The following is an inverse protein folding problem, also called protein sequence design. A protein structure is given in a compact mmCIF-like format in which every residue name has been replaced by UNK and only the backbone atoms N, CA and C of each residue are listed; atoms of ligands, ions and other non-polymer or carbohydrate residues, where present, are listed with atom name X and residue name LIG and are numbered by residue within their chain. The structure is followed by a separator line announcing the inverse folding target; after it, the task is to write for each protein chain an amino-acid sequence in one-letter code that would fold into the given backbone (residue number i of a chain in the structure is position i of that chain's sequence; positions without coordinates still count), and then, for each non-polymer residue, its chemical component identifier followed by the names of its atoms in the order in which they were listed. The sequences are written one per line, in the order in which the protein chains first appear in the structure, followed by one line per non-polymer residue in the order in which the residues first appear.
data_IF_473106183778
#
_entry.id   IF_473106183778
#
_cell.length_a   1.000
_cell.length_b   1.000
_cell.length_c   1.000
_cell.angle_alpha   90.00
_cell.angle_beta   90.00
_cell.angle_gamma   90.00
#
_symmetry.space_group_name_H-M   'P 1'
#
loop_
_entity.id
_entity.type
_entity.pdbx_description
1 polymer ?
#
# COMPACT_ATOMS: atom_id res chain seq x y z
N UNK A 1 -16.62 -4.85 9.88
CA UNK A 1 -16.71 -3.37 10.54
C UNK A 1 -15.23 -2.88 8.85
N UNK A 2 -15.89 -1.68 8.15
CA UNK A 2 -14.94 -1.33 6.94
C UNK A 2 -15.07 0.29 7.25
N UNK A 3 -13.46 0.57 6.80
CA UNK A 3 -13.22 1.76 7.14
C UNK A 3 -12.34 2.47 6.12
N UNK A 4 -11.82 3.22 5.56
CA UNK A 4 -11.25 3.99 4.09
C UNK A 4 -9.73 3.97 5.05
N UNK A 5 -8.71 3.46 3.74
CA UNK A 5 -7.52 3.30 4.30
C UNK A 5 -6.59 4.63 2.91
N UNK A 6 -5.34 4.71 3.04
CA UNK A 6 -4.95 5.92 2.61
C UNK A 6 -4.71 6.08 1.21
N UNK A 7 -5.45 4.55 0.11
CA UNK A 7 -5.86 5.16 -1.13
C UNK A 7 -6.93 6.04 -1.61
N UNK A 8 -7.92 5.60 -0.27
CA UNK A 8 -9.18 6.26 -0.62
C UNK A 8 -9.20 7.83 -0.47
N UNK A 9 -8.24 7.99 0.59
CA UNK A 9 -8.22 9.58 1.04
C UNK A 9 -7.66 10.09 0.13
N UNK A 10 -6.49 9.20 -0.38
CA UNK A 10 -5.69 10.37 -1.46
C UNK A 10 -6.90 10.40 -3.21
N UNK A 11 -7.83 9.13 -3.18
CA UNK A 11 -8.47 9.44 -4.61
C UNK A 11 -9.37 10.60 -4.35
N UNK A 12 -9.92 10.71 -2.97
CA UNK A 12 -10.97 11.74 -2.41
C UNK A 12 -10.47 13.21 -2.05
N UNK A 13 -9.37 13.46 -2.92
CA UNK A 13 -8.64 14.63 -1.89
C UNK A 13 -9.16 14.73 -0.36
N UNK A 14 -8.69 13.50 0.56
CA UNK A 14 -9.32 13.91 1.56
C UNK A 14 -10.49 14.15 2.23
N UNK A 15 -11.69 13.79 1.12
CA UNK A 15 -13.17 13.52 1.57
C UNK A 15 -13.53 12.82 2.27
N UNK A 16 -12.58 11.43 2.64
CA UNK A 16 -12.60 10.27 3.29
C UNK A 16 -11.01 10.32 3.70
N UNK A 17 -11.22 10.10 5.01
CA UNK A 17 -9.98 10.51 5.90
C UNK A 17 -9.27 8.94 6.18
N UNK A 18 -8.38 8.22 6.20
CA UNK A 18 -7.63 7.12 6.36
C UNK A 18 -7.88 6.63 7.90
N UNK A 19 -8.19 5.46 8.47
CA UNK A 19 -8.87 5.88 9.74
C UNK A 19 -7.95 4.92 10.40
N UNK A 20 -6.96 5.93 11.30
CA UNK A 20 -6.28 5.51 12.13
C UNK A 20 -6.39 4.77 13.16
N UNK A 21 -5.82 3.40 13.62
CA UNK A 21 -6.42 2.72 14.44
C UNK A 21 -5.12 1.79 14.94
N UNK A 22 -5.18 1.34 16.08
CA UNK A 22 -4.09 0.75 17.01
C UNK A 22 -5.20 -0.67 17.81
N UNK A 23 -4.93 -1.44 18.55
CA UNK A 23 -5.22 -2.74 19.00
C UNK A 23 -4.31 -2.56 20.51
N UNK A 24 -4.95 -2.80 21.15
CA UNK A 24 -4.58 -3.15 23.11
C UNK A 24 -4.37 -4.57 23.13
N UNK A 25 -3.46 -5.12 23.85
CA UNK A 25 -3.43 -6.32 24.60
C UNK A 25 -4.53 -6.39 25.39
N UNK A 26 -5.20 -7.84 25.34
CA UNK A 26 -6.00 -7.97 26.72
C UNK A 26 -5.55 -8.96 27.86
N UNK A 27 -5.79 -9.73 28.71
CA UNK A 27 -5.99 -10.39 29.28
C UNK A 27 -6.05 -11.72 28.63
N UNK A 28 -6.51 -12.22 27.92
CA UNK A 28 -6.93 -13.29 27.13
C UNK A 28 -6.50 -12.92 25.71
N UNK A 29 -6.45 -14.35 24.75
CA UNK A 29 -6.07 -14.40 23.49
C UNK A 29 -7.62 -13.46 22.50
N UNK A 30 -6.98 -13.48 21.66
CA UNK A 30 -7.69 -12.30 20.66
C UNK A 30 -7.34 -12.41 19.31
N UNK A 31 -8.07 -13.28 18.63
CA UNK A 31 -8.06 -13.68 17.57
C UNK A 31 -9.07 -12.33 16.30
N UNK A 32 -8.34 -12.13 15.63
CA UNK A 32 -8.51 -11.14 14.38
C UNK A 32 -8.54 -11.66 13.19
N UNK A 33 -8.99 -10.83 12.09
CA UNK A 33 -8.40 -10.58 10.50
C UNK A 33 -8.75 -9.73 10.11
N UNK A 34 -7.81 -8.90 9.63
CA UNK A 34 -7.53 -7.43 8.66
C UNK A 34 -7.78 -7.97 7.02
N UNK A 35 -8.91 -7.99 6.73
CA UNK A 35 -8.30 -8.09 4.93
C UNK A 35 -8.42 -6.60 4.17
N UNK A 36 -7.80 -6.68 3.47
CA UNK A 36 -7.12 -5.35 2.64
C UNK A 36 -7.51 -5.46 1.28
N UNK A 37 -8.77 -4.39 0.51
CA UNK A 37 -9.25 -4.98 -1.10
C UNK A 37 -8.81 -3.38 -1.66
N UNK A 38 -7.66 -3.65 -2.77
CA UNK A 38 -6.56 -3.09 -2.76
C UNK A 38 -6.67 -3.08 -4.32
N UNK A 39 -5.69 -1.67 -5.45
CA UNK A 39 -5.94 -1.94 -6.67
C UNK A 39 -4.75 -3.30 -6.99
N UNK A 40 -4.78 -3.19 -8.83
CA UNK A 40 -3.64 -4.24 -9.16
C UNK A 40 -2.44 -3.81 -8.62
N UNK A 41 -1.73 -4.65 -8.91
CA UNK A 41 -0.15 -3.87 -8.48
C UNK A 41 0.58 -3.07 -9.68
N UNK A 42 0.23 -2.84 -10.76
CA UNK A 42 0.41 -2.09 -11.87
C UNK A 42 -0.30 -1.02 -11.77
N UNK A 43 -1.49 -0.91 -10.97
CA UNK A 43 -2.29 0.00 -10.96
C UNK A 43 -1.41 1.49 -10.77
N UNK A 44 -1.79 2.94 -11.41
CA UNK A 44 -1.47 4.05 -11.29
C UNK A 44 -3.16 4.33 -10.56
N UNK A 45 -2.65 4.89 -9.02
CA UNK A 45 -3.95 5.74 -8.53
C UNK A 45 -3.57 7.32 -8.64
N UNK A 46 -4.70 7.77 -9.34
CA UNK A 46 -4.77 9.57 -9.40
C UNK A 46 -6.04 9.88 -8.95
N UNK A 47 -6.27 11.46 -8.52
CA UNK A 47 -7.27 11.73 -7.66
C UNK A 47 -8.22 12.20 -8.28
N UNK A 48 -9.67 11.85 -7.89
CA UNK A 48 -10.95 11.63 -8.67
C UNK A 48 -11.14 13.23 -9.35
N UNK A 49 -10.70 14.09 -8.65
CA UNK A 49 -11.10 15.31 -8.91
C UNK A 49 -9.29 15.88 -9.21
N UNK A 50 -9.21 16.39 -10.28
CA UNK A 50 -7.89 16.69 -10.87
C UNK A 50 -7.05 17.90 -10.14
N UNK A 51 -6.36 17.43 -9.38
CA UNK A 51 -5.40 18.89 -8.76
C UNK A 51 -4.04 18.74 -9.68
N UNK A 52 -4.12 19.68 -9.93
CA UNK A 52 -2.14 19.19 -11.19
C UNK A 52 -1.38 18.98 -10.34
N UNK A 53 -1.26 19.98 -9.23
CA UNK A 53 -0.17 19.66 -7.85
C UNK A 53 0.32 18.27 -7.41
N UNK A 54 -0.72 17.19 -7.69
CA UNK A 54 -0.71 16.01 -7.32
C UNK A 54 0.05 14.68 -7.83
N UNK A 55 1.13 14.47 -8.04
CA UNK A 55 1.48 13.32 -8.47
C UNK A 55 0.77 11.67 -8.30
N UNK A 56 0.54 10.97 -9.38
CA UNK A 56 0.24 9.79 -9.34
C UNK A 56 1.07 8.65 -8.41
N UNK A 57 0.00 7.84 -7.79
CA UNK A 57 1.05 6.92 -6.82
C UNK A 57 1.04 5.43 -7.65
N UNK A 58 2.03 4.64 -8.03
CA UNK A 58 1.84 3.53 -8.01
C UNK A 58 1.95 2.34 -7.26
N UNK A 59 0.37 1.70 -7.77
CA UNK A 59 0.10 0.65 -5.93
C UNK A 59 1.74 -0.29 -5.85
N UNK A 60 1.84 -1.22 -6.67
CA UNK A 60 2.97 -2.16 -6.51
C UNK A 60 4.34 -1.29 -5.96
N UNK A 61 4.66 -0.31 -5.96
CA UNK A 61 6.14 0.64 -5.35
C UNK A 61 5.38 0.95 -3.90
N UNK A 62 4.18 1.67 -3.79
CA UNK A 62 4.02 1.93 -2.22
C UNK A 62 3.82 0.55 -1.88
N UNK A 63 3.26 -0.26 -2.30
CA UNK A 63 2.74 -1.22 -1.44
C UNK A 63 4.62 -1.93 -1.12
N UNK A 64 5.75 -2.34 -1.78
CA UNK A 64 6.37 -3.22 -1.88
C UNK A 64 7.26 -1.97 -0.97
N UNK A 65 7.59 -0.49 -0.97
CA UNK A 65 8.25 -0.44 0.15
C UNK A 65 7.65 0.03 1.62
N UNK A 66 6.36 0.15 1.70
CA UNK A 66 5.69 -0.51 3.38
C UNK A 66 6.05 -1.50 3.73
N UNK A 67 5.85 -2.53 2.42
CA UNK A 67 6.39 -4.07 3.33
C UNK A 67 7.96 -4.37 3.60
N UNK A 68 8.73 -3.75 2.82
CA UNK A 68 10.37 -3.40 3.13
C UNK A 68 10.22 -2.89 4.46
N UNK A 69 9.87 -1.64 4.53
CA UNK A 69 9.83 -0.90 6.05
C UNK A 69 9.27 -1.44 7.12
N UNK A 70 8.30 -2.77 7.08
CA UNK A 70 7.56 -3.64 8.04
C UNK A 70 9.02 -4.65 8.30
N UNK A 71 9.22 -4.98 7.16
CA UNK A 71 10.25 -6.45 7.49
C UNK A 71 11.94 -6.20 6.60
N UNK A 72 12.57 -5.46 7.42
CA UNK A 72 13.75 -4.74 6.73
C UNK A 72 14.62 -5.63 6.27
N UNK A 73 14.64 -6.67 7.35
CA UNK A 73 15.92 -7.85 7.83
C UNK A 73 14.75 -9.18 7.14
N UNK A 74 13.77 -9.55 6.53
CA UNK A 74 13.54 -10.51 5.93
C UNK A 74 13.78 -11.43 4.56
N UNK A 75 14.04 -12.63 4.45
CA UNK A 75 14.99 -12.99 3.08
C UNK A 75 13.98 -12.23 2.03
N UNK A 76 12.65 -12.04 1.95
CA UNK A 76 11.89 -11.24 0.94
C UNK A 76 12.88 -9.60 0.67
N UNK A 77 12.93 -8.89 1.47
CA UNK A 77 13.68 -7.68 1.72
C UNK A 77 14.86 -7.48 1.33
N UNK A 78 15.84 -8.30 1.40
CA UNK A 78 17.41 -9.03 1.05
C UNK A 78 17.13 -9.13 -0.17
N UNK A 79 16.33 -9.96 -0.89
CA UNK A 79 15.98 -10.76 -2.29
C UNK A 79 15.93 -9.16 -3.01
N UNK A 80 15.16 -8.66 -2.92
CA UNK A 80 14.56 -7.68 -3.82
C UNK A 80 15.75 -6.85 -3.82
N UNK A 81 16.57 -6.16 -2.30
CA UNK A 81 17.60 -5.45 -2.47
C UNK A 81 18.96 -5.82 -3.13
N UNK A 82 19.16 -7.43 -3.41
CA UNK A 82 20.64 -8.08 -3.81
C UNK A 82 20.00 -8.13 -5.08
N UNK A 83 18.92 -8.24 -5.58
CA UNK A 83 18.56 -8.62 -7.42
C UNK A 83 18.14 -7.13 -7.62
N UNK A 84 18.25 -5.99 -7.42
CA UNK A 84 17.64 -4.92 -7.67
C UNK A 84 16.08 -4.93 -7.94
N UNK A 85 15.28 -5.40 -7.41
CA UNK A 85 13.89 -5.73 -8.54
C UNK A 85 13.20 -4.86 -8.11
N UNK A 86 13.21 -3.20 -7.11
CA UNK A 86 12.49 -2.31 -7.32
C UNK A 86 12.68 -1.15 -8.52
N UNK A 87 13.66 -1.62 -9.39
CA UNK A 87 13.60 -0.70 -10.40
C UNK A 87 12.61 -1.18 -11.32
N UNK A 88 12.20 -2.24 -11.58
CA UNK A 88 11.16 -3.19 -12.26
C UNK A 88 9.98 -2.91 -11.91
N UNK A 89 9.58 -1.97 -11.01
CA UNK A 89 7.85 -2.08 -10.60
C UNK A 89 7.36 -1.24 -11.63
N UNK A 90 7.86 -0.34 -11.97
CA UNK A 90 6.67 0.78 -12.71
C UNK A 90 7.02 0.30 -14.30
N UNK A 91 7.73 -0.72 -14.46
CA UNK A 91 7.80 -1.42 -15.80
C UNK A 91 7.20 -2.33 -15.78
N UNK A 92 6.30 -2.85 -15.13
CA UNK A 92 5.91 -4.15 -15.21
C UNK A 92 4.64 -3.95 -16.40
N UNK A 93 4.75 -3.86 -17.86
CA UNK A 93 3.79 -3.93 -18.36
C UNK A 93 3.17 -5.47 -18.08
N UNK A 94 1.76 -5.95 -18.31
CA UNK A 94 0.83 -6.86 -18.88
C UNK A 94 1.62 -7.45 -19.83
N UNK A 95 2.51 -8.24 -20.53
CA UNK A 95 3.03 -9.19 -21.13
C UNK A 95 2.17 -10.20 -20.64
N UNK A 96 1.15 -10.61 -20.45
CA UNK A 96 0.71 -12.09 -20.69
C UNK A 96 -0.33 -12.16 -21.60
#
# INVERSE_FOLDING_TARGET
MVFPGDFLQFLTGGHLLSTPHKVRLNTRERFAMADFHEPTFDAWVEPLKADAAVAPIHYGTHFTNMFMRCYPKRITTRRIDEKGLLGKLPTLSEVA
#
